data_IF_262367657642
#
_entry.id   IF_262367657642
#
_cell.length_a   1.000
_cell.length_b   1.000
_cell.length_c   1.000
_cell.angle_alpha   90.00
_cell.angle_beta   90.00
_cell.angle_gamma   90.00
#
_symmetry.space_group_name_H-M   'P 1'
#
loop_
_entity.id
_entity.type
_entity.pdbx_description
1 polymer ?
#
# COMPACT_ATOMS: atom_id res chain seq x y z
N UNK A 1 70.85 2.49 48.85
CA UNK A 1 70.29 2.19 49.84
C UNK A 1 69.20 2.12 48.96
N UNK A 2 68.14 1.34 48.35
CA UNK A 2 66.91 0.93 47.82
C UNK A 2 66.09 0.13 49.00
N UNK A 3 65.13 0.78 49.58
CA UNK A 3 63.56 0.33 49.85
C UNK A 3 62.87 -0.07 48.97
N UNK A 4 62.31 -1.79 49.04
CA UNK A 4 61.63 -2.29 48.37
C UNK A 4 60.21 -2.12 48.96
N UNK A 5 58.85 -1.32 48.51
CA UNK A 5 57.69 -1.63 49.35
C UNK A 5 57.10 -3.09 49.14
N UNK A 6 56.28 -3.55 50.48
CA UNK A 6 55.62 -4.63 51.10
C UNK A 6 54.63 -4.66 50.37
N UNK A 7 53.61 -6.28 50.03
CA UNK A 7 53.25 -6.17 49.14
C UNK A 7 51.74 -5.94 49.99
N UNK A 8 50.68 -5.42 49.61
CA UNK A 8 49.25 -5.05 50.36
C UNK A 8 48.39 -6.39 49.86
N UNK A 9 47.97 -6.74 51.35
CA UNK A 9 46.97 -7.99 51.35
C UNK A 9 45.80 -7.68 51.03
N UNK A 10 44.92 -8.35 49.99
CA UNK A 10 43.97 -8.25 49.24
C UNK A 10 42.75 -8.55 50.64
N UNK A 11 41.73 -7.59 50.73
CA UNK A 11 40.83 -8.25 51.69
C UNK A 11 39.58 -8.75 50.57
N UNK A 12 38.99 -9.87 50.77
CA UNK A 12 38.12 -10.80 49.79
C UNK A 12 37.03 -9.81 49.99
N UNK A 13 36.41 -9.06 48.74
CA UNK A 13 34.93 -8.47 48.16
C UNK A 13 34.29 -9.80 48.02
N UNK A 14 33.28 -10.03 49.43
CA UNK A 14 31.89 -10.42 49.32
C UNK A 14 31.25 -9.95 47.87
N UNK A 15 31.41 -10.92 47.35
CA UNK A 15 29.90 -10.54 45.91
C UNK A 15 28.45 -10.66 46.63
N UNK A 16 27.40 -9.54 47.02
CA UNK A 16 26.12 -10.16 47.31
C UNK A 16 25.66 -11.31 46.23
N UNK A 17 25.19 -12.39 46.78
CA UNK A 17 24.14 -13.55 46.15
C UNK A 17 23.09 -12.85 45.59
N UNK A 18 23.17 -13.28 44.17
CA UNK A 18 22.00 -12.71 43.51
C UNK A 18 20.37 -13.34 44.09
N UNK A 19 19.59 -12.44 44.92
CA UNK A 19 18.35 -12.75 44.93
C UNK A 19 17.39 -13.16 44.39
N UNK A 20 17.40 -14.27 43.87
CA UNK A 20 16.52 -14.93 42.88
C UNK A 20 14.87 -14.87 43.36
N UNK A 21 14.80 -13.24 43.28
CA UNK A 21 13.14 -12.90 43.88
C UNK A 21 12.01 -13.96 42.84
N UNK A 22 10.64 -14.71 43.50
CA UNK A 22 10.03 -15.48 42.99
C UNK A 22 9.09 -14.34 41.88
N UNK A 23 8.77 -13.54 42.12
CA UNK A 23 8.58 -12.20 41.39
C UNK A 23 9.15 -12.15 39.70
N UNK A 24 10.29 -11.95 39.61
CA UNK A 24 11.25 -12.54 38.66
C UNK A 24 10.93 -13.49 37.45
N UNK A 25 10.85 -14.39 37.98
CA UNK A 25 10.49 -15.86 37.54
C UNK A 25 8.79 -15.91 37.10
N UNK A 26 7.93 -15.58 37.65
CA UNK A 26 6.72 -15.13 37.53
C UNK A 26 6.34 -14.16 35.97
N UNK A 27 7.10 -13.01 36.41
CA UNK A 27 7.36 -12.32 35.09
C UNK A 27 7.97 -12.38 33.87
N UNK A 28 9.03 -13.23 33.32
CA UNK A 28 9.38 -13.42 32.57
C UNK A 28 8.67 -14.46 32.00
N UNK A 29 7.88 -15.37 32.47
CA UNK A 29 6.93 -16.39 32.23
C UNK A 29 5.57 -16.12 31.47
N UNK A 30 4.87 -14.78 32.25
CA UNK A 30 3.76 -13.95 31.77
C UNK A 30 4.53 -13.28 30.29
N UNK A 31 5.57 -12.68 30.60
CA UNK A 31 5.99 -12.34 28.99
C UNK A 31 6.12 -13.04 27.95
N UNK A 32 6.69 -14.32 28.57
CA UNK A 32 6.88 -15.30 27.11
C UNK A 32 5.50 -15.77 27.30
N UNK A 33 4.60 -16.16 27.88
CA UNK A 33 3.38 -16.56 27.19
C UNK A 33 2.66 -14.98 26.35
N UNK A 34 2.78 -14.03 26.77
CA UNK A 34 2.17 -12.85 25.77
C UNK A 34 3.11 -12.83 24.58
N UNK A 35 3.79 -12.87 24.43
CA UNK A 35 5.36 -12.48 23.02
C UNK A 35 4.89 -14.25 22.64
N UNK A 36 4.55 -15.52 22.80
CA UNK A 36 3.85 -16.61 21.97
C UNK A 36 2.59 -16.39 21.82
N UNK A 37 1.37 -15.84 22.92
CA UNK A 37 0.16 -15.89 22.19
C UNK A 37 0.54 -14.48 21.06
N UNK A 38 0.71 -13.34 20.99
CA UNK A 38 1.07 -12.49 20.15
C UNK A 38 1.56 -13.53 18.76
N UNK A 39 2.45 -14.22 18.37
CA UNK A 39 3.15 -14.36 17.62
C UNK A 39 2.12 -15.69 16.91
N UNK A 40 1.19 -16.51 17.44
CA UNK A 40 0.17 -17.13 16.86
C UNK A 40 -0.87 -16.29 16.30
N UNK A 41 -1.09 -15.03 16.74
CA UNK A 41 -2.06 -13.85 16.35
C UNK A 41 -1.80 -13.59 14.83
N UNK A 42 -0.42 -13.48 15.07
CA UNK A 42 0.48 -13.21 13.60
C UNK A 42 0.38 -14.16 12.61
N UNK A 43 0.32 -15.47 12.87
CA UNK A 43 0.21 -16.40 11.95
C UNK A 43 -0.68 -15.95 11.43
N UNK A 44 -2.18 -15.94 11.84
CA UNK A 44 -2.93 -15.50 11.24
C UNK A 44 -3.36 -14.51 10.21
N UNK A 45 -2.74 -13.67 10.44
CA UNK A 45 -2.21 -12.40 8.99
C UNK A 45 -1.37 -12.31 8.19
N UNK A 46 0.11 -12.51 9.01
CA UNK A 46 1.29 -12.61 8.38
C UNK A 46 1.66 -13.06 6.63
N UNK A 47 2.22 -12.82 5.99
CA UNK A 47 2.37 -13.12 5.00
C UNK A 47 3.35 -14.77 4.65
N UNK A 48 3.16 -15.01 3.84
CA UNK A 48 3.42 -16.74 3.74
C UNK A 48 5.28 -16.58 4.03
N UNK A 49 6.09 -17.51 4.95
CA UNK A 49 7.69 -17.61 5.01
C UNK A 49 8.22 -18.43 3.71
N UNK A 50 9.05 -18.49 3.31
CA UNK A 50 10.16 -18.95 2.33
C UNK A 50 9.39 -20.40 2.53
N UNK A 51 9.93 -21.38 3.62
CA UNK A 51 9.44 -22.89 3.81
C UNK A 51 8.39 -22.88 3.58
N UNK A 52 6.86 -22.08 3.38
CA UNK A 52 5.32 -22.57 3.22
C UNK A 52 5.37 -22.27 1.40
N UNK A 53 6.52 -21.72 0.93
CA UNK A 53 6.23 -20.88 -0.62
C UNK A 53 6.21 -22.46 -1.42
N UNK A 54 6.81 -23.48 -1.09
CA UNK A 54 6.62 -24.84 -2.44
C UNK A 54 5.04 -25.04 -2.32
N UNK A 55 4.75 -25.24 -1.09
CA UNK A 55 3.20 -25.96 -0.33
C UNK A 55 2.39 -25.34 -0.88
N UNK A 56 2.57 -23.95 -0.54
CA UNK A 56 1.17 -23.05 -1.14
C UNK A 56 1.09 -22.44 -2.78
N UNK A 57 2.12 -23.27 -3.37
CA UNK A 57 2.16 -22.88 -5.22
C UNK A 57 1.98 -24.15 -5.41
N UNK A 58 1.81 -25.55 -4.90
CA UNK A 58 1.25 -26.31 -5.50
C UNK A 58 -0.38 -26.63 -5.10
N UNK A 59 -0.74 -25.97 -3.83
CA UNK A 59 -2.18 -25.69 -3.74
C UNK A 59 -2.85 -25.09 -4.56
N UNK A 60 -2.00 -24.03 -4.84
CA UNK A 60 -2.49 -22.36 -5.92
C UNK A 60 -2.60 -23.39 -7.12
N UNK A 61 -1.67 -24.43 -7.91
CA UNK A 61 -1.32 -24.85 -8.91
C UNK A 61 -2.19 -25.94 -9.37
N UNK A 62 -3.10 -26.65 -8.51
CA UNK A 62 -3.96 -27.33 -7.72
C UNK A 62 -5.22 -26.77 -7.98
N UNK A 63 -5.83 -25.60 -7.28
CA UNK A 63 -6.87 -24.78 -7.22
C UNK A 63 -7.46 -24.80 -8.24
N UNK A 64 -9.00 -25.43 -9.01
CA UNK A 64 -9.41 -24.93 -10.48
C UNK A 64 -10.17 -23.79 -10.60
N UNK A 65 -10.74 -23.07 -9.56
CA UNK A 65 -10.68 -21.88 -9.59
C UNK A 65 -9.54 -20.72 -10.15
N UNK A 66 -8.56 -20.83 -9.54
CA UNK A 66 -7.43 -20.25 -10.27
C UNK A 66 -7.11 -20.29 -11.87
N UNK A 67 -7.20 -21.91 -11.85
CA UNK A 67 -6.69 -22.40 -13.37
C UNK A 67 -7.56 -21.65 -14.31
N UNK A 68 -9.27 -21.65 -13.53
CA UNK A 68 -10.75 -21.18 -14.76
C UNK A 68 -9.94 -19.60 -15.02
N UNK A 69 -9.58 -18.92 -14.16
CA UNK A 69 -9.74 -17.10 -14.11
C UNK A 69 -8.28 -17.24 -14.89
N UNK A 70 -6.99 -17.77 -14.97
CA UNK A 70 -6.19 -18.01 -15.89
C UNK A 70 -6.28 -18.01 -17.24
N UNK A 71 -7.24 -19.81 -17.07
CA UNK A 71 -7.62 -19.76 -18.92
C UNK A 71 -8.35 -18.55 -19.52
N UNK A 72 -9.30 -18.28 -18.65
CA UNK A 72 -9.85 -16.76 -19.25
C UNK A 72 -9.10 -16.14 -19.80
N UNK A 73 -8.13 -15.49 -18.95
CA UNK A 73 -7.09 -14.45 -19.17
C UNK A 73 -6.38 -14.84 -20.76
N UNK A 74 -5.89 -16.07 -20.97
CA UNK A 74 -4.61 -16.34 -21.56
C UNK A 74 -5.99 -16.48 -23.09
N UNK A 75 -6.68 -17.23 -22.54
CA UNK A 75 -7.53 -17.65 -24.11
C UNK A 75 -9.39 -17.58 -23.48
N UNK A 76 -9.06 -16.31 -23.86
CA UNK A 76 -10.60 -15.38 -23.41
C UNK A 76 -11.56 -16.18 -24.39
N UNK A 77 -11.51 -16.28 -25.92
CA UNK A 77 -12.30 -17.49 -26.80
C UNK A 77 -12.64 -18.85 -26.65
N UNK A 78 -11.41 -19.30 -25.72
CA UNK A 78 -11.34 -20.86 -26.22
C UNK A 78 -11.86 -21.45 -24.80
N UNK A 79 -11.56 -21.09 -23.30
CA UNK A 79 -11.85 -21.56 -21.82
C UNK A 79 -12.88 -21.70 -21.86
N UNK A 80 -14.16 -21.11 -22.37
CA UNK A 80 -15.65 -21.99 -22.35
C UNK A 80 -15.45 -23.17 -22.68
N UNK A 81 -15.48 -23.70 -23.80
CA UNK A 81 -15.35 -24.78 -24.43
C UNK A 81 -14.17 -25.26 -24.57
N UNK A 82 -12.65 -25.03 -24.30
CA UNK A 82 -11.91 -26.47 -24.06
C UNK A 82 -10.79 -26.30 -22.74
N UNK A 83 -11.99 -25.38 -21.67
CA UNK A 83 -11.42 -25.05 -20.28
C UNK A 83 -11.13 -26.48 -19.91
N UNK A 84 -11.53 -27.33 -20.14
CA UNK A 84 -11.36 -28.61 -19.28
C UNK A 84 -9.69 -29.42 -19.83
N UNK A 85 -9.55 -29.46 -21.09
CA UNK A 85 -8.06 -29.10 -22.05
C UNK A 85 -6.96 -28.77 -21.17
N UNK A 86 -7.46 -27.35 -21.45
CA UNK A 86 -6.65 -25.62 -20.99
C UNK A 86 -6.10 -25.70 -19.51
N UNK A 87 -6.68 -26.32 -18.85
CA UNK A 87 -6.98 -26.08 -17.06
C UNK A 87 -5.60 -27.18 -16.76
N UNK A 88 -5.59 -28.68 -17.00
CA UNK A 88 -4.36 -29.29 -16.98
C UNK A 88 -3.25 -29.12 -17.63
N UNK A 89 -3.03 -28.49 -18.74
CA UNK A 89 -2.11 -27.63 -19.65
C UNK A 89 -1.56 -26.73 -18.98
N UNK A 90 -2.42 -25.68 -18.53
CA UNK A 90 -1.95 -24.59 -17.49
C UNK A 90 -1.08 -25.37 -16.36
N UNK A 91 -2.19 -25.75 -15.54
CA UNK A 91 -1.22 -26.28 -14.50
C UNK A 91 0.53 -27.09 -14.33
N UNK A 92 0.65 -27.81 -15.61
CA UNK A 92 1.53 -28.53 -15.85
C UNK A 92 2.94 -27.68 -16.18
N UNK A 93 2.50 -26.63 -16.86
CA UNK A 93 2.94 -25.70 -17.31
C UNK A 93 3.55 -24.50 -16.18
N UNK A 94 2.72 -24.18 -15.42
CA UNK A 94 3.08 -23.79 -14.37
C UNK A 94 4.02 -24.60 -13.30
N UNK A 95 3.66 -25.76 -12.96
CA UNK A 95 4.46 -26.61 -12.03
C UNK A 95 5.76 -26.55 -12.86
N UNK A 96 5.98 -26.69 -13.87
CA UNK A 96 7.61 -26.54 -14.39
C UNK A 96 8.12 -25.37 -14.51
N UNK A 97 7.69 -24.08 -14.50
CA UNK A 97 7.91 -22.98 -14.69
C UNK A 97 8.71 -22.78 -13.17
N UNK A 98 7.73 -22.94 -12.26
CA UNK A 98 7.92 -22.29 -11.10
C UNK A 98 8.91 -23.65 -10.10
N UNK A 99 8.61 -25.03 -10.61
CA UNK A 99 10.09 -26.03 -10.40
C UNK A 99 10.78 -25.47 -9.07
N UNK A 100 11.37 -24.72 -9.26
CA UNK A 100 12.63 -23.92 -8.69
C UNK A 100 12.69 -23.34 -7.53
N UNK A 101 10.84 -22.95 -7.37
CA UNK A 101 10.84 -21.16 -6.44
C UNK A 101 10.87 -22.20 -5.23
N UNK A 102 11.66 -21.39 -3.86
CA UNK A 102 11.61 -22.53 -2.99
C UNK A 102 11.28 -20.62 -1.74
N UNK A 103 11.29 -19.54 -2.21
CA UNK A 103 11.55 -18.73 -1.95
C UNK A 103 10.61 -17.50 -2.06
N UNK A 104 9.89 -16.61 -0.83
CA UNK A 104 9.40 -15.52 -1.89
C UNK A 104 10.20 -14.30 -2.72
N UNK A 105 11.47 -14.38 -1.88
CA UNK A 105 12.16 -13.39 -3.58
C UNK A 105 12.60 -14.09 -4.82
N UNK A 106 12.79 -15.51 -4.28
CA UNK A 106 12.66 -16.51 -6.17
C UNK A 106 11.66 -16.07 -6.66
N UNK A 107 10.65 -16.12 -6.11
CA UNK A 107 9.13 -15.85 -6.80
C UNK A 107 8.78 -14.51 -6.92
N UNK A 108 8.98 -13.36 -6.29
CA UNK A 108 9.31 -12.01 -6.66
C UNK A 108 10.13 -11.72 -7.92
N UNK A 109 11.28 -12.07 -8.07
CA UNK A 109 12.05 -12.23 -9.15
C UNK A 109 11.56 -13.13 -10.68
N UNK A 110 10.91 -14.35 -10.26
CA UNK A 110 10.39 -15.39 -11.14
C UNK A 110 9.24 -13.97 -11.77
N UNK A 111 8.21 -13.53 -11.69
CA UNK A 111 7.09 -12.97 -11.85
C UNK A 111 7.48 -11.48 -12.19
N UNK A 112 8.63 -10.71 -12.14
CA UNK A 112 8.69 -9.52 -12.17
C UNK A 112 8.99 -9.35 -13.91
N UNK A 113 8.78 -9.88 -14.96
CA UNK A 113 8.75 -9.72 -16.29
C UNK A 113 7.67 -9.58 -16.41
N UNK A 114 6.31 -10.55 -15.64
CA UNK A 114 4.55 -10.54 -15.90
C UNK A 114 4.43 -9.15 -15.43
N UNK A 115 5.06 -8.26 -14.18
CA UNK A 115 4.41 -7.56 -13.82
C UNK A 115 5.05 -6.04 -14.42
N UNK A 116 6.04 -6.38 -15.53
CA UNK A 116 6.87 -5.25 -16.41
C UNK A 116 5.77 -5.38 -17.25
N UNK A 117 6.10 -6.45 -18.18
CA UNK A 117 4.82 -6.68 -19.58
C UNK A 117 3.35 -6.16 -18.83
N UNK A 118 2.85 -6.04 -18.12
CA UNK A 118 1.59 -5.64 -17.58
C UNK A 118 1.65 -4.13 -17.12
N UNK A 119 2.69 -3.49 -16.58
CA UNK A 119 2.92 -2.30 -16.44
C UNK A 119 3.13 -1.29 -18.23
N UNK A 120 3.99 -2.03 -19.03
CA UNK A 120 4.25 -1.55 -20.02
C UNK A 120 3.06 -1.63 -20.99
N UNK A 121 1.80 -2.44 -20.93
CA UNK A 121 1.01 -2.70 -21.57
C UNK A 121 -0.39 -1.71 -21.28
N UNK A 122 -0.64 -1.28 -19.94
CA UNK A 122 -1.32 -0.26 -19.54
C UNK A 122 -0.89 0.65 -19.09
N UNK A 123 0.45 1.03 -19.50
CA UNK A 123 0.73 2.29 -18.96
C UNK A 123 1.60 2.89 -19.91
N UNK A 124 1.99 4.48 -20.61
CA UNK A 124 3.23 5.12 -21.32
C UNK A 124 4.11 5.13 -20.48
N UNK A 125 4.57 4.32 -19.30
CA UNK A 125 5.52 4.54 -18.67
C UNK A 125 5.17 4.94 -17.09
N UNK A 126 6.06 4.67 -16.25
CA UNK A 126 6.43 4.59 -14.70
C UNK A 126 7.61 5.56 -14.78
N UNK A 127 7.73 6.30 -13.74
CA UNK A 127 8.18 7.27 -12.94
C UNK A 127 8.58 7.39 -12.02
N UNK A 128 10.11 7.28 -10.96
CA UNK A 128 9.59 7.54 -9.80
C UNK A 128 11.00 8.58 -9.45
N UNK A 129 10.37 8.85 -7.83
CA UNK A 129 11.65 10.02 -7.48
C UNK A 129 11.87 9.91 -5.81
N UNK A 130 12.68 10.27 -5.52
CA UNK A 130 12.67 10.39 -4.38
C UNK A 130 13.94 8.78 -3.39
N UNK A 131 13.90 7.80 -4.23
CA UNK A 131 14.37 7.13 -3.45
C UNK A 131 15.64 6.89 -3.25
N UNK A 132 16.30 7.98 -3.79
CA UNK A 132 17.74 7.80 -3.31
C UNK A 132 18.07 8.70 -1.63
N UNK A 133 16.93 9.14 -1.27
CA UNK A 133 16.83 9.05 0.34
C UNK A 133 16.41 7.95 1.01
N UNK A 134 16.54 6.67 0.65
CA UNK A 134 16.06 5.81 1.17
C UNK A 134 17.50 5.16 1.19
N UNK A 135 18.06 4.38 2.76
CA UNK A 135 18.74 3.42 2.68
C UNK A 135 19.06 2.17 2.44
N UNK A 136 19.47 1.47 1.80
CA UNK A 136 19.75 -0.02 1.65
C UNK A 136 19.70 -0.43 2.67
N UNK A 137 18.99 -1.83 3.42
CA UNK A 137 19.00 -2.27 4.78
C UNK A 137 18.21 -1.76 5.25
N UNK A 138 17.34 -0.76 5.58
CA UNK A 138 16.75 0.28 6.34
C UNK A 138 15.05 -0.26 6.09
N UNK A 139 14.64 -0.54 7.13
CA UNK A 139 12.77 -0.67 7.28
C UNK A 139 12.14 0.59 6.56
N UNK A 140 11.51 1.43 6.68
CA UNK A 140 10.67 2.15 6.60
C UNK A 140 8.84 1.91 6.62
N UNK A 141 8.25 2.57 6.85
CA UNK A 141 6.64 2.58 7.01
C UNK A 141 6.44 3.81 5.84
N UNK A 142 5.65 2.93 4.36
CA UNK A 142 5.48 3.90 3.32
C UNK A 142 4.09 4.46 3.81
N UNK A 143 3.48 5.31 3.72
CA UNK A 143 2.09 5.94 3.99
C UNK A 143 2.01 6.59 2.99
N UNK A 144 1.02 6.23 1.55
CA UNK A 144 0.44 6.61 0.50
C UNK A 144 -0.88 7.09 0.09
N UNK A 145 -1.28 7.70 -0.90
CA UNK A 145 -1.98 8.16 -1.32
C UNK A 145 -3.14 6.78 -1.99
N UNK A 146 -4.40 6.35 -1.94
CA UNK A 146 -4.29 4.67 -2.43
C UNK A 146 -5.62 5.33 -3.45
N UNK A 147 -5.63 4.41 -5.18
CA UNK A 147 -6.30 4.73 -6.37
C UNK A 147 -7.02 3.63 -6.40
N UNK A 148 -5.77 2.52 -6.61
CA UNK A 148 -6.22 1.07 -7.69
C UNK A 148 -5.53 -0.29 -6.05
N UNK A 149 -6.80 -0.87 -6.51
CA UNK A 149 -6.56 -1.80 -5.22
C UNK A 149 -5.46 -2.57 -5.17
N UNK A 150 -4.73 -2.89 -6.54
CA UNK A 150 -3.71 -3.87 -6.59
C UNK A 150 -2.35 -2.94 -7.50
N UNK A 151 -2.95 -2.22 -8.25
CA UNK A 151 -1.81 -1.81 -9.17
C UNK A 151 -0.77 -0.51 -7.96
N UNK A 152 -1.38 0.18 -6.86
CA UNK A 152 -0.62 0.77 -6.11
C UNK A 152 0.16 0.39 -5.34
N UNK A 153 0.10 -1.02 -4.66
CA UNK A 153 1.17 -1.32 -3.77
C UNK A 153 1.84 -2.33 -5.38
N UNK A 154 1.65 -2.26 -6.37
CA UNK A 154 2.43 -2.88 -7.34
C UNK A 154 3.78 -1.94 -8.18
N UNK A 155 3.13 -1.13 -8.21
CA UNK A 155 3.81 0.24 -8.58
C UNK A 155 4.90 0.23 -7.32
N UNK A 156 4.64 0.58 -6.31
CA UNK A 156 5.31 0.62 -5.22
C UNK A 156 6.58 -0.07 -5.18
N UNK A 157 6.09 -1.73 -5.52
CA UNK A 157 7.28 -2.74 -5.13
C UNK A 157 7.88 -2.98 -6.44
N UNK A 158 7.38 -2.37 -7.63
CA UNK A 158 8.05 -1.86 -8.65
C UNK A 158 9.65 -1.12 -9.03
N UNK A 159 8.82 0.46 -7.94
CA UNK A 159 10.00 0.97 -8.27
C UNK A 159 10.87 1.12 -6.74
N UNK A 160 10.71 0.42 -5.83
CA UNK A 160 11.83 -0.10 -5.03
C UNK A 160 12.95 -1.43 -5.40
N UNK A 161 11.81 -2.14 -5.46
CA UNK A 161 12.64 -3.26 -6.18
C UNK A 161 14.14 -2.81 -7.70
N UNK A 162 13.34 -2.07 -8.81
CA UNK A 162 14.31 -1.57 -9.15
C UNK A 162 15.55 -0.48 -8.99
N UNK A 163 15.53 0.21 -7.79
CA UNK A 163 15.96 0.31 -6.74
C UNK A 163 17.21 0.20 -6.26
N UNK A 164 16.87 -1.08 -6.64
CA UNK A 164 17.79 -2.04 -5.68
C UNK A 164 17.60 -2.06 -4.12
N UNK A 165 16.33 -1.88 -3.95
CA UNK A 165 15.62 -1.99 -2.18
C UNK A 165 14.72 -3.09 -1.92
N UNK A 166 14.45 -3.71 -0.44
CA UNK A 166 13.74 -5.10 -0.42
C UNK A 166 12.13 -4.63 -0.52
N UNK A 167 11.44 -5.17 -1.29
CA UNK A 167 9.89 -4.69 -1.47
C UNK A 167 9.36 -4.85 -0.48
N UNK A 168 7.88 -3.88 0.12
CA UNK A 168 7.77 -3.98 1.44
C UNK A 168 6.66 -5.20 1.84
N UNK A 169 6.26 -5.13 2.84
CA UNK A 169 5.04 -5.88 2.97
C UNK A 169 3.66 -4.92 3.44
N UNK A 170 2.90 -5.71 2.30
CA UNK A 170 1.36 -5.08 1.81
C UNK A 170 0.35 -5.30 2.90
N UNK A 171 -0.37 -4.00 3.41
CA UNK A 171 -1.56 -4.39 4.39
C UNK A 171 -2.52 -4.25 3.22
N UNK A 172 -3.22 -5.33 3.49
CA UNK A 172 -4.90 -5.74 2.35
C UNK A 172 -5.67 -6.14 3.44
N UNK A 173 -6.79 -5.70 2.81
CA UNK A 173 -8.77 -6.10 3.80
C UNK A 173 -8.78 -7.39 3.25
N UNK A 174 -9.46 -7.87 3.97
CA UNK A 174 -9.62 -9.48 4.04
C UNK A 174 -10.81 -9.58 3.66
N UNK A 175 -11.69 -8.04 3.60
CA UNK A 175 -12.86 -7.96 2.67
C UNK A 175 -12.41 -8.47 0.86
N UNK A 176 -11.31 -8.32 0.47
CA UNK A 176 -10.59 -9.38 -1.08
C UNK A 176 -10.01 -10.18 -0.89
N UNK A 177 -9.92 -10.74 0.20
CA UNK A 177 -9.22 -12.45 0.21
C UNK A 177 -10.73 -13.19 0.09
N UNK A 178 -11.68 -13.00 -0.39
CA UNK A 178 -12.85 -14.06 -0.03
C UNK A 178 -12.81 -15.40 -0.83
N UNK A 179 -11.41 -15.25 -2.09
CA UNK A 179 -11.00 -16.74 -2.40
C UNK A 179 -10.05 -17.04 -1.85
N UNK A 180 -9.77 -18.36 -1.47
CA UNK A 180 -8.68 -18.65 -1.46
C UNK A 180 -7.25 -18.38 -1.81
N UNK A 181 -7.77 -19.12 -3.85
CA UNK A 181 -6.53 -18.86 -4.38
C UNK A 181 -6.16 -17.33 -4.76
N UNK A 182 -7.05 -16.32 -4.01
CA UNK A 182 -6.34 -14.70 -4.12
C UNK A 182 -5.84 -14.41 -2.81
N UNK A 183 -6.33 -15.10 -1.56
CA UNK A 183 -5.22 -15.03 -0.45
C UNK A 183 -3.69 -15.38 -0.35
N UNK A 184 -3.93 -16.68 -1.02
CA UNK A 184 -2.18 -17.63 -1.16
C UNK A 184 -1.54 -16.61 -2.19
N UNK A 185 -1.91 -16.44 -3.46
CA UNK A 185 -1.08 -15.41 -4.46
C UNK A 185 -1.05 -13.69 -3.42
N UNK A 186 -2.14 -13.28 -2.61
CA UNK A 186 -1.62 -11.73 -1.93
C UNK A 186 -0.23 -11.90 -0.83
N UNK A 187 -0.60 -13.34 0.03
CA UNK A 187 0.21 -13.76 1.03
C UNK A 187 1.51 -14.27 0.56
N UNK A 188 1.93 -14.85 -0.55
CA UNK A 188 3.40 -14.97 -1.61
C UNK A 188 3.66 -14.07 -1.68
N UNK A 189 3.30 -12.83 -2.03
CA UNK A 189 3.61 -11.00 -2.58
C UNK A 189 3.54 -10.42 -1.41
N UNK A 190 3.83 -11.27 -0.16
CA UNK A 190 4.33 -10.20 0.73
C UNK A 190 3.34 -9.65 2.00
N UNK A 191 1.43 -9.92 1.02
CA UNK A 191 0.85 -8.83 1.60
C UNK A 191 -0.01 -9.55 2.73
N UNK A 192 0.17 -9.32 4.01
CA UNK A 192 -0.32 -9.57 5.50
C UNK A 192 -2.38 -8.55 5.39
N UNK A 193 -2.77 -9.36 6.31
CA UNK A 193 -4.09 -9.04 6.25
C UNK A 193 -4.53 -8.05 7.70
N UNK A 194 -5.24 -7.34 6.80
CA UNK A 194 -6.38 -6.43 7.85
C UNK A 194 -7.90 -6.56 7.75
N UNK A 195 -8.18 -6.80 8.48
CA UNK A 195 -9.32 -7.67 9.57
C UNK A 195 -10.48 -6.72 9.55
N UNK A 196 -11.07 -6.49 8.15
CA UNK A 196 -12.21 -5.13 8.27
C UNK A 196 -13.41 -5.64 8.49
N UNK A 197 -13.52 -7.19 8.19
CA UNK A 197 -15.01 -7.79 8.22
C UNK A 197 -15.71 -7.91 9.78
N UNK A 198 -14.37 -7.43 10.41
CA UNK A 198 -14.75 -7.40 12.20
C UNK A 198 -16.39 -7.08 12.59
N UNK A 199 -17.19 -7.75 13.04
CA UNK A 199 -18.40 -7.09 13.39
C UNK A 199 -17.81 -6.57 14.68
N UNK A 200 -18.64 -5.91 15.60
CA UNK A 200 -17.96 -5.43 17.38
C UNK A 200 -16.70 -4.46 17.59
N UNK A 201 -17.45 -3.73 18.42
CA UNK A 201 -16.23 -2.48 18.75
C UNK A 201 -15.38 -3.05 19.65
N UNK A 202 -15.08 -4.63 20.28
CA UNK A 202 -14.34 -4.56 21.19
C UNK A 202 -13.42 -5.64 20.12
N UNK A 203 -13.94 -6.35 19.34
CA UNK A 203 -12.89 -7.24 18.69
C UNK A 203 -12.17 -6.71 17.12
N UNK A 204 -12.76 -5.22 17.03
CA UNK A 204 -12.11 -4.77 16.35
C UNK A 204 -11.07 -3.79 16.45
N UNK A 205 -11.26 -3.22 18.10
CA UNK A 205 -10.01 -2.63 18.79
C UNK A 205 -8.91 -3.45 19.24
N UNK A 206 -8.97 -4.86 19.69
CA UNK A 206 -8.37 -6.43 19.35
C UNK A 206 -7.41 -6.46 18.49
N UNK A 207 -8.30 -6.14 16.89
CA UNK A 207 -7.96 -6.53 15.87
C UNK A 207 -6.48 -5.45 15.33
N UNK A 208 -7.21 -4.41 15.60
CA UNK A 208 -6.22 -3.31 15.73
C UNK A 208 -4.76 -2.65 16.20
N UNK A 209 -5.07 -3.75 17.72
CA UNK A 209 -3.86 -3.89 18.08
C UNK A 209 -2.89 -4.95 17.79
N UNK A 210 -3.60 -6.30 17.56
CA UNK A 210 -2.39 -6.84 16.48
C UNK A 210 -1.87 -6.30 15.01
N UNK A 211 -2.84 -5.69 14.62
CA UNK A 211 -2.05 -5.25 13.52
C UNK A 211 -1.54 -4.10 13.65
N UNK A 212 -1.09 -3.41 14.73
CA UNK A 212 -0.18 -2.32 15.74
C UNK A 212 1.11 -2.86 15.49
N UNK A 213 0.71 -4.19 16.44
CA UNK A 213 1.67 -4.72 16.69
C UNK A 213 2.36 -5.50 15.91
N UNK A 214 1.94 -6.16 14.99
CA UNK A 214 2.34 -6.56 13.78
C UNK A 214 3.22 -5.76 12.77
N UNK A 215 3.01 -4.15 12.55
CA UNK A 215 3.58 -3.76 11.87
C UNK A 215 4.90 -3.16 12.22
N UNK A 216 4.66 -3.20 13.93
CA UNK A 216 5.89 -2.58 14.60
C UNK A 216 6.71 -3.96 14.61
N UNK A 217 6.97 -4.51 14.70
CA UNK A 217 7.61 -6.26 14.48
C UNK A 217 7.98 -6.14 13.77
N UNK A 218 7.16 -5.92 12.31
CA UNK A 218 8.02 -5.81 10.76
C UNK A 218 9.14 -4.85 10.65
N UNK A 219 8.85 -3.75 11.27
CA UNK A 219 9.80 -2.99 10.79
C UNK A 219 10.76 -2.41 11.90
N UNK A 220 10.82 -2.55 12.92
CA UNK A 220 11.44 -2.80 14.23
C UNK A 220 12.28 -3.94 14.26
N UNK A 221 12.15 -5.28 14.51
CA UNK A 221 12.14 -6.29 14.31
C UNK A 221 13.19 -7.19 13.34
N UNK A 222 11.87 -7.31 12.20
CA UNK A 222 12.13 -8.00 10.82
C UNK A 222 13.02 -7.06 10.04
N UNK A 223 13.21 -5.86 9.96
CA UNK A 223 13.74 -5.22 9.03
C UNK A 223 12.65 -5.00 7.86
N UNK A 224 11.53 -5.75 7.89
CA UNK A 224 10.68 -5.34 6.67
C UNK A 224 10.25 -3.85 6.29
N UNK A 225 10.15 -3.34 5.67
CA UNK A 225 9.68 -2.22 5.24
C UNK A 225 7.67 -2.52 4.95
N UNK A 226 6.92 -1.77 5.40
CA UNK A 226 5.94 -1.88 5.36
C UNK A 226 4.88 -0.69 4.31
N UNK A 227 3.89 -0.93 3.42
CA UNK A 227 3.03 -0.03 2.83
C UNK A 227 1.84 -0.31 3.59
N UNK A 228 1.16 0.86 3.78
CA UNK A 228 -0.61 0.94 4.16
C UNK A 228 -0.68 2.10 3.25
N UNK A 229 -2.00 2.17 3.05
CA UNK A 229 -2.87 3.55 2.43
C UNK A 229 -3.01 4.16 3.75
N UNK A 230 -3.29 5.63 3.25
CA UNK A 230 -3.21 6.79 4.44
C UNK A 230 -4.52 6.89 4.92
N UNK A 231 -5.58 6.50 4.03
CA UNK A 231 -7.14 6.16 4.37
C UNK A 231 -7.56 5.16 3.70
N UNK A 232 -8.57 4.40 4.96
CA UNK A 232 -9.23 3.07 4.98
C UNK A 232 -10.41 3.41 3.46
N UNK A 233 -9.80 2.38 1.97
CA UNK A 233 -10.28 2.28 1.05
C UNK A 233 -9.17 2.90 -0.11
N UNK A 234 -10.10 3.24 -1.16
CA UNK A 234 -9.96 4.14 -2.09
C UNK A 234 -10.06 5.53 -2.30
N UNK A 235 -9.62 6.31 -2.31
CA UNK A 235 -10.35 8.05 -3.10
C UNK A 235 -10.78 7.89 -4.30
N UNK A 236 -12.13 8.53 -4.41
CA UNK A 236 -13.19 8.37 -5.43
C UNK A 236 -13.13 9.67 -5.83
N UNK A 237 -13.11 10.63 -5.14
CA UNK A 237 -12.81 12.15 -5.74
C UNK A 237 -11.90 12.89 -6.01
N UNK A 238 -10.49 11.96 -5.94
CA UNK A 238 -8.95 12.64 -5.63
C UNK A 238 -8.81 13.82 -5.08
N UNK A 239 -9.20 13.54 -3.71
CA UNK A 239 -9.22 14.67 -2.54
C UNK A 239 -8.41 13.78 -1.80
N UNK A 240 -7.45 13.16 -1.99
CA UNK A 240 -6.44 12.49 -1.14
C UNK A 240 -6.02 12.53 0.21
N UNK A 241 -6.60 12.93 1.35
CA UNK A 241 -6.48 12.90 2.97
C UNK A 241 -6.49 11.44 3.69
N UNK A 242 -5.36 11.73 4.71
CA UNK A 242 -4.84 11.40 5.38
C UNK A 242 -5.86 11.08 6.73
N UNK A 243 -6.26 9.72 6.99
CA UNK A 243 -7.10 10.09 8.00
C UNK A 243 -6.45 9.50 9.00
N UNK A 244 -6.25 10.29 10.49
CA UNK A 244 -5.47 10.37 11.60
C UNK A 244 -5.85 9.39 12.08
N UNK A 245 -6.34 8.21 12.49
CA UNK A 245 -7.22 7.02 12.92
C UNK A 245 -6.52 6.08 12.54
N UNK A 246 -5.92 6.16 11.19
CA UNK A 246 -4.55 5.31 10.47
C UNK A 246 -3.42 5.54 11.67
N UNK A 247 -2.99 6.80 12.11
CA UNK A 247 -1.95 6.97 12.70
C UNK A 247 -1.83 6.49 14.41
N UNK A 248 -3.48 6.89 14.63
CA UNK A 248 -3.47 6.73 16.33
C UNK A 248 -3.78 4.85 16.11
N UNK A 249 -4.26 4.14 15.13
CA UNK A 249 -4.14 2.82 15.04
C UNK A 249 -2.29 2.49 15.09
N UNK A 250 -1.47 3.05 14.39
CA UNK A 250 -0.41 2.51 14.32
C UNK A 250 0.53 2.90 15.86
N UNK A 251 0.30 3.46 16.67
CA UNK A 251 0.83 3.70 18.04
C UNK A 251 -0.02 2.94 19.32
N UNK A 252 -1.01 1.94 18.73
CA UNK A 252 -1.91 1.33 19.73
C UNK A 252 -1.30 0.23 20.61
N UNK A 253 -0.14 -0.43 19.72
CA UNK A 253 0.81 -1.42 20.52
C UNK A 253 1.96 -0.89 21.10
N UNK A 254 2.39 0.15 21.01
CA UNK A 254 3.17 1.19 21.99
C UNK A 254 2.34 2.28 22.76
N UNK A 255 1.21 2.27 23.13
CA UNK A 255 1.01 2.97 24.15
C UNK A 255 1.33 3.72 24.98
N UNK A 256 2.55 2.80 25.47
CA UNK A 256 3.22 3.69 27.05
C UNK A 256 4.98 4.24 26.22
N UNK A 257 5.03 4.72 25.02
CA UNK A 257 5.66 5.05 24.54
C UNK A 257 5.07 6.51 23.95
N UNK A 258 5.69 7.36 23.89
CA UNK A 258 5.40 9.24 23.54
C UNK A 258 4.71 8.41 21.99
N UNK A 259 3.84 9.45 21.47
CA UNK A 259 3.60 9.30 19.88
C UNK A 259 4.14 9.28 18.93
N UNK A 260 4.70 10.58 18.87
CA UNK A 260 6.35 11.11 18.49
C UNK A 260 7.36 9.65 18.41
N UNK A 261 7.51 9.48 19.41
CA UNK A 261 8.63 8.59 19.53
C UNK A 261 8.42 6.92 18.51
N UNK A 262 7.38 6.86 19.09
CA UNK A 262 6.94 5.59 18.62
C UNK A 262 6.29 5.67 16.91
N UNK A 263 6.10 6.51 16.50
CA UNK A 263 5.83 6.72 15.41
C UNK A 263 7.25 7.21 14.44
N UNK A 264 8.32 7.76 14.82
CA UNK A 264 10.01 8.06 14.64
C UNK A 264 10.15 6.84 14.65
N UNK A 265 10.16 5.43 15.41
CA UNK A 265 10.79 4.50 15.50
C UNK A 265 10.38 3.55 13.88
N UNK A 266 9.10 3.82 13.24
CA UNK A 266 8.45 2.95 11.87
C UNK A 266 9.43 3.88 10.78
N UNK A 267 9.70 5.18 11.30
CA UNK A 267 10.67 5.88 9.80
C UNK A 267 9.34 5.75 8.79
N UNK A 268 8.40 7.09 9.23
CA UNK A 268 7.06 7.03 7.85
C UNK A 268 7.87 7.99 6.77
N UNK A 269 7.42 7.23 5.66
CA UNK A 269 7.82 7.94 4.28
C UNK A 269 6.35 8.38 3.47
N UNK A 270 6.38 9.74 3.39
CA UNK A 270 5.01 10.06 2.69
C UNK A 270 4.97 9.42 0.83
N UNK A 271 4.26 8.67 0.53
CA UNK A 271 4.53 8.25 -0.88
C UNK A 271 3.26 8.69 -1.95
N UNK A 272 3.65 9.52 -2.84
CA UNK A 272 2.23 10.40 -3.55
C UNK A 272 2.66 9.49 -5.27
N UNK A 273 1.07 8.70 -5.09
CA UNK A 273 1.50 7.83 -6.41
C UNK A 273 0.30 8.61 -7.59
N UNK A 274 0.71 9.08 -8.70
CA UNK A 274 0.17 9.76 -9.67
C UNK A 274 -0.13 8.96 -10.82
N UNK A 275 -1.23 9.33 -11.30
CA UNK A 275 -1.84 8.35 -12.17
C UNK A 275 -2.32 9.77 -13.24
N UNK A 276 -2.11 9.58 -14.70
CA UNK A 276 -2.59 10.06 -15.51
C UNK A 276 -3.95 10.11 -15.55
N UNK A 277 -4.22 8.66 -16.36
CA UNK A 277 -5.49 8.67 -16.18
C UNK A 277 -5.96 7.56 -14.94
N UNK A 278 -6.82 7.45 -14.16
CA UNK A 278 -7.82 6.16 -13.35
C UNK A 278 -8.28 5.50 -14.01
N UNK A 279 -8.05 3.92 -14.22
CA UNK A 279 -8.75 3.30 -15.00
C UNK A 279 -9.82 2.98 -14.23
N UNK A 280 -10.12 3.37 -13.32
CA UNK A 280 -11.52 3.00 -12.62
C UNK A 280 -12.59 4.50 -12.53
N UNK A 281 -12.10 5.38 -13.45
CA UNK A 281 -13.14 6.62 -12.77
C UNK A 281 -14.33 7.00 -13.22
N UNK A 282 -14.98 6.15 -14.00
CA UNK A 282 -16.10 5.82 -14.51
C UNK A 282 -16.74 5.45 -13.45
N UNK A 283 -16.09 4.25 -12.60
CA UNK A 283 -16.87 3.36 -11.67
C UNK A 283 -16.79 4.35 -10.24
N UNK A 284 -16.06 5.05 -10.31
CA UNK A 284 -15.50 6.41 -9.30
C UNK A 284 -16.75 7.16 -8.73
N UNK A 285 -16.63 7.93 -10.26
CA UNK A 285 -17.33 8.81 -10.46
C UNK A 285 -19.28 8.56 -10.37
N UNK A 286 -19.87 7.42 -10.60
CA UNK A 286 -21.26 6.83 -10.66
C UNK A 286 -21.16 6.16 -9.06
N UNK A 287 -20.23 5.91 -8.32
CA UNK A 287 -20.41 5.62 -6.91
C UNK A 287 -20.48 6.99 -6.23
N UNK A 288 -20.06 7.90 -6.56
CA UNK A 288 -19.64 9.57 -6.17
C UNK A 288 -21.32 10.04 -6.37
N UNK A 289 -21.92 9.77 -7.93
CA UNK A 289 -23.24 10.14 -7.88
C UNK A 289 -24.23 9.67 -7.22
N UNK A 290 -24.43 8.27 -7.39
CA UNK A 290 -24.63 7.84 -5.95
C UNK A 290 -25.03 7.91 -4.73
N UNK A 291 -23.89 8.14 -3.85
CA UNK A 291 -23.48 8.56 -2.64
C UNK A 291 -24.76 9.83 -2.55
N UNK A 292 -24.02 10.87 -3.47
CA UNK A 292 -24.76 12.18 -2.98
C UNK A 292 -26.41 11.86 -3.38
N UNK A 293 -26.77 11.16 -4.21
CA UNK A 293 -28.49 11.25 -4.45
C UNK A 293 -29.02 10.56 -3.55
N UNK A 294 -28.59 9.38 -3.34
CA UNK A 294 -29.24 8.34 -2.27
C UNK A 294 -29.12 8.61 -1.06
N UNK A 295 -27.70 9.01 -0.75
CA UNK A 295 -26.95 9.26 0.81
C UNK A 295 -26.29 8.42 1.06
N UNK A 296 -26.03 6.88 0.11
CA UNK A 296 -25.08 5.85 0.33
C UNK A 296 -25.01 4.92 -0.68
N UNK A 297 -24.11 3.93 -0.51
CA UNK A 297 -23.63 3.09 -1.85
C UNK A 297 -23.22 1.70 -1.63
N UNK A 298 -23.75 0.99 -1.77
CA UNK A 298 -23.43 -0.54 -2.06
C UNK A 298 -23.47 -1.10 -3.07
N UNK A 299 -21.76 -1.61 -2.83
CA UNK A 299 -21.52 -2.54 -3.89
C UNK A 299 -22.19 -3.43 -4.48
N UNK A 300 -22.01 -3.81 -5.58
CA UNK A 300 -22.74 -5.13 -6.51
C UNK A 300 -21.91 -5.96 -6.22
N UNK A 301 -22.15 -7.13 -5.91
CA UNK A 301 -21.34 -8.88 -5.66
C UNK A 301 -20.44 -8.60 -7.18
N UNK A 302 -19.35 -9.10 -7.08
CA UNK A 302 -18.28 -8.88 -7.90
C UNK A 302 -17.79 -7.63 -8.41
N UNK A 303 -18.02 -6.16 -8.20
CA UNK A 303 -17.79 -5.05 -8.60
C UNK A 303 -16.37 -4.79 -7.64
N UNK A 304 -15.73 -5.11 -6.71
CA UNK A 304 -14.26 -5.14 -6.30
C UNK A 304 -13.44 -5.90 -7.28
N UNK A 305 -13.62 -7.45 -7.61
CA UNK A 305 -13.10 -8.16 -8.94
C UNK A 305 -12.89 -7.21 -10.56
N UNK A 306 -14.18 -6.62 -10.91
CA UNK A 306 -14.08 -5.79 -11.95
C UNK A 306 -13.54 -4.59 -11.64
N UNK A 307 -13.63 -3.83 -10.47
CA UNK A 307 -12.09 -3.23 -10.15
C UNK A 307 -10.67 -3.61 -9.85
N UNK A 308 -10.90 -4.66 -9.85
CA UNK A 308 -9.24 -5.01 -9.59
C UNK A 308 -8.80 -5.78 -11.26
N UNK A 309 -9.73 -6.32 -12.05
CA UNK A 309 -9.20 -6.49 -13.54
C UNK A 309 -9.19 -5.49 -14.43
N UNK A 310 -10.18 -4.30 -13.99
CA UNK A 310 -9.85 -2.86 -14.66
C UNK A 310 -8.52 -2.32 -14.21
N UNK A 311 -8.11 -1.80 -13.00
CA UNK A 311 -7.16 -1.93 -12.33
C UNK A 311 -5.85 -2.14 -13.38
N UNK A 312 -5.55 -3.74 -13.28
CA UNK A 312 -4.40 -4.24 -14.05
C UNK A 312 -4.55 -4.39 -15.20
N UNK A 313 -5.78 -3.97 -15.65
CA UNK A 313 -5.75 -3.90 -17.68
C UNK A 313 -5.68 -2.81 -18.42
N UNK A 314 -6.61 -1.71 -17.69
CA UNK A 314 -6.86 -0.52 -18.25
C UNK A 314 -5.91 0.83 -18.38
N UNK A 315 -6.12 1.24 -19.40
CA UNK A 315 -5.05 2.03 -20.02
C UNK A 315 -5.05 3.25 -18.88
N UNK A 316 -3.22 3.50 -17.93
CA UNK A 316 -3.19 4.91 -17.09
C UNK A 316 -2.74 5.92 -17.53
N UNK A 317 -2.37 5.92 -19.17
CA UNK A 317 -1.24 6.68 -19.32
C UNK A 317 0.00 7.15 -18.45
N UNK A 318 0.84 8.12 -18.28
CA UNK A 318 2.11 8.00 -17.44
C UNK A 318 1.63 7.92 -15.97
N UNK A 319 2.78 7.00 -15.39
CA UNK A 319 2.18 6.74 -13.79
C UNK A 319 3.51 7.53 -12.75
N UNK A 320 3.61 8.28 -12.10
CA UNK A 320 4.60 9.00 -11.38
C UNK A 320 4.56 8.37 -9.71
N UNK A 321 5.37 7.62 -9.27
CA UNK A 321 5.47 7.70 -7.60
C UNK A 321 6.96 8.81 -7.30
N UNK A 322 6.04 9.39 -6.21
CA UNK A 322 7.37 10.72 -5.80
C UNK A 322 7.34 9.58 -4.17
N UNK A 323 8.80 9.24 -3.85
CA UNK A 323 8.96 8.97 -2.15
C UNK A 323 9.37 10.23 -1.86
N UNK A 324 8.84 10.51 -0.32
CA UNK A 324 8.92 11.44 0.43
C UNK A 324 10.81 11.30 0.92
N UNK A 325 11.52 11.91 1.59
CA UNK A 325 12.18 11.93 2.73
C UNK A 325 11.24 11.59 3.96
N UNK A 326 11.85 10.29 4.31
CA UNK A 326 12.00 9.33 5.61
C UNK A 326 11.84 11.35 6.97
N UNK A 327 10.31 11.03 7.22
CA UNK A 327 10.45 12.07 8.55
C UNK A 327 11.16 11.51 9.58
N UNK A 328 11.69 12.80 9.99
CA UNK A 328 12.76 13.26 11.31
C UNK A 328 12.41 13.66 12.58
N UNK A 329 11.45 14.35 12.12
CA UNK A 329 10.30 15.39 13.02
C UNK A 329 9.03 14.97 12.99
N UNK A 330 8.16 14.12 14.10
CA UNK A 330 7.12 13.77 14.44
C UNK A 330 6.22 14.40 15.15
N UNK A 331 5.31 15.43 14.70
CA UNK A 331 4.35 15.96 15.37
C UNK A 331 3.59 14.88 16.57
N UNK A 332 3.84 15.51 17.66
CA UNK A 332 3.05 14.83 18.90
C UNK A 332 1.90 14.45 18.49
N UNK A 333 0.42 15.45 17.81
CA UNK A 333 -0.68 14.81 17.66
C UNK A 333 -1.00 14.23 16.22
N UNK A 334 -1.74 13.27 15.83
CA UNK A 334 -1.83 12.54 15.03
C UNK A 334 -2.58 13.24 13.80
N UNK A 335 -3.14 14.70 14.64
CA UNK A 335 -3.74 15.10 13.52
C UNK A 335 -2.81 16.32 12.39
N UNK A 336 -1.66 16.52 13.21
CA UNK A 336 -0.57 17.25 13.02
C UNK A 336 0.07 16.62 12.15
N UNK A 337 0.16 15.07 12.29
CA UNK A 337 0.85 14.48 11.37
C UNK A 337 0.17 14.16 10.07
N UNK A 338 -0.75 14.05 10.47
CA UNK A 338 -2.00 13.43 8.86
C UNK A 338 -1.93 14.67 8.05
N UNK A 339 -2.24 16.37 8.78
CA UNK A 339 -1.78 17.46 8.12
C UNK A 339 -0.11 17.30 7.47
N UNK A 340 0.46 17.12 7.73
CA UNK A 340 2.20 16.82 7.26
C UNK A 340 2.36 15.70 6.00
N UNK A 341 1.76 14.44 6.38
CA UNK A 341 1.72 13.45 5.19
C UNK A 341 0.97 14.04 4.24
N UNK A 342 -0.12 14.54 4.22
CA UNK A 342 -1.22 15.40 2.98
C UNK A 342 -0.42 16.67 2.47
N UNK A 343 0.46 17.24 2.96
CA UNK A 343 1.10 18.49 2.52
C UNK A 343 2.11 17.61 1.65
N UNK A 344 3.03 16.87 1.80
CA UNK A 344 3.82 15.67 1.65
C UNK A 344 3.20 14.61 0.30
N UNK A 345 2.15 14.20 0.53
CA UNK A 345 1.41 13.18 -1.00
C UNK A 345 0.94 14.06 -1.52
N UNK A 346 0.55 15.33 -1.21
CA UNK A 346 -0.39 16.24 -2.16
C UNK A 346 0.50 17.07 -2.74
N UNK A 347 1.96 17.63 -2.45
CA UNK A 347 2.34 18.41 -2.88
C UNK A 347 3.53 17.84 -3.83
N UNK A 348 3.88 16.50 -3.79
CA UNK A 348 4.40 15.33 -4.62
C UNK A 348 3.62 14.88 -5.84
N UNK A 349 2.46 15.27 -5.50
CA UNK A 349 0.94 14.46 -6.56
C UNK A 349 2.06 15.14 -8.26
N UNK A 350 2.18 14.27 -9.12
CA UNK A 350 2.58 14.97 -10.38
C UNK A 350 1.28 15.28 -11.04
N UNK A 351 1.14 16.33 -11.71
CA UNK A 351 0.14 16.97 -12.37
C UNK A 351 0.41 16.74 -13.81
N UNK A 352 -0.63 15.87 -14.55
CA UNK A 352 -0.62 15.83 -15.94
C UNK A 352 -1.27 16.74 -17.12
N UNK A 353 -1.27 17.04 -18.24
CA UNK A 353 -2.42 17.81 -19.11
C UNK A 353 -4.01 17.58 -18.46
N UNK A 354 -4.37 16.66 -18.08
CA UNK A 354 -5.76 16.00 -18.41
C UNK A 354 -5.96 16.81 -16.66
N UNK A 355 -5.64 16.65 -15.93
CA UNK A 355 -5.72 17.87 -14.34
C UNK A 355 -5.98 18.86 -14.52
N UNK A 356 -5.82 19.74 -15.68
CA UNK A 356 -5.25 20.91 -15.97
C UNK A 356 -6.76 21.59 -16.96
N UNK A 357 -6.82 20.37 -17.58
CA UNK A 357 -8.20 20.38 -18.67
C UNK A 357 -9.47 20.37 -17.49
N UNK A 358 -9.26 19.75 -16.90
CA UNK A 358 -10.23 19.23 -15.82
C UNK A 358 -10.80 20.07 -14.94
N UNK A 359 -9.57 20.92 -14.17
CA UNK A 359 -9.58 21.78 -13.83
C UNK A 359 -10.07 23.19 -14.31
N UNK A 360 -10.16 23.49 -15.06
CA UNK A 360 -10.54 24.67 -16.39
C UNK A 360 -12.33 24.22 -16.44
N UNK A 361 -12.54 22.71 -16.40
CA UNK A 361 -14.53 22.88 -16.45
C UNK A 361 -14.62 22.59 -15.49
N UNK A 362 -13.87 22.60 -14.66
CA UNK A 362 -14.98 22.43 -12.63
C UNK A 362 -15.71 23.44 -12.51
N UNK A 363 -16.98 23.71 -12.04
CA UNK A 363 -18.03 24.48 -11.97
C UNK A 363 -17.47 24.78 -10.52
N UNK A 364 -17.09 24.12 -9.72
CA UNK A 364 -16.36 24.61 -8.08
C UNK A 364 -15.17 24.88 -7.94
N UNK A 365 -14.35 25.20 -9.12
CA UNK A 365 -12.88 25.85 -9.12
C UNK A 365 -13.10 27.10 -7.97
N UNK A 366 -12.00 26.82 -7.29
CA UNK A 366 -11.42 27.96 -6.61
C UNK A 366 -10.81 28.80 -7.75
N UNK A 367 -11.27 30.12 -8.00
CA UNK A 367 -11.31 31.34 -9.15
C UNK A 367 -9.77 32.13 -8.49
N UNK A 368 -9.60 32.14 -6.87
CA UNK A 368 -8.90 32.96 -6.20
C UNK A 368 -7.37 32.22 -6.62
N UNK A 369 -7.38 30.65 -6.78
CA UNK A 369 -6.36 30.09 -7.19
C UNK A 369 -5.62 30.20 -8.85
N UNK A 370 -4.57 31.18 -8.89
CA UNK A 370 -4.62 31.21 -10.15
C UNK A 370 -3.80 30.02 -10.74
N UNK A 371 -4.62 28.61 -11.27
CA UNK A 371 -4.05 27.86 -11.62
C UNK A 371 -3.64 28.21 -13.47
N UNK A 372 -2.55 27.96 -13.75
CA UNK A 372 -2.36 28.26 -15.27
C UNK A 372 -2.54 27.05 -15.88
N UNK A 373 -3.06 27.02 -17.63
CA UNK A 373 -3.79 26.47 -18.75
C UNK A 373 -3.13 25.34 -18.90
N UNK A 374 -3.56 24.32 -19.54
CA UNK A 374 -2.90 23.15 -19.48
C UNK A 374 -1.70 23.39 -20.75
N UNK A 375 -1.80 24.87 -21.91
CA UNK A 375 -1.25 25.02 -22.79
C UNK A 375 -0.02 26.04 -22.40
N UNK A 376 0.08 26.30 -21.54
CA UNK A 376 1.34 27.12 -20.47
C UNK A 376 2.21 26.46 -19.95
N UNK A 377 1.91 25.26 -19.74
CA UNK A 377 2.91 24.16 -19.00
C UNK A 377 2.97 23.16 -19.95
N UNK A 378 2.69 22.58 -20.63
CA UNK A 378 3.06 21.45 -21.58
C UNK A 378 3.00 21.70 -23.29
N UNK A 379 3.68 20.80 -23.96
CA UNK A 379 3.94 21.06 -25.24
C UNK A 379 2.24 20.64 -26.44
N UNK A 380 2.29 20.82 -26.88
CA UNK A 380 1.30 20.84 -27.80
C UNK A 380 0.78 19.53 -28.47
N UNK A 381 1.31 18.93 -28.57
CA UNK A 381 0.82 17.39 -28.37
C UNK A 381 0.52 16.71 -27.39
N UNK A 382 1.46 16.91 -26.44
CA UNK A 382 0.97 16.15 -25.00
C UNK A 382 -0.55 17.14 -24.67
N UNK A 383 -0.48 18.28 -24.94
CA UNK A 383 -2.31 18.92 -24.64
C UNK A 383 -3.23 18.02 -25.36
N UNK A 384 -2.96 17.95 -27.06
CA UNK A 384 -3.94 17.51 -28.03
C UNK A 384 -3.77 16.18 -27.82
N UNK A 385 -2.94 15.34 -27.10
CA UNK A 385 -3.34 14.04 -26.92
C UNK A 385 -4.22 13.83 -25.63
N UNK A 386 -3.96 15.08 -24.46
CA UNK A 386 -4.78 14.68 -22.94
C UNK A 386 -6.13 15.13 -23.64
N UNK A 387 -6.78 16.20 -24.54
CA UNK A 387 -7.70 16.60 -24.67
C UNK A 387 -8.25 15.54 -25.48
N UNK A 388 -7.94 14.60 -26.64
CA UNK A 388 -8.16 13.35 -27.20
C UNK A 388 -9.28 12.00 -26.03
N UNK A 389 -8.37 12.02 -25.45
CA UNK A 389 -8.71 11.22 -24.47
C UNK A 389 -9.40 11.43 -23.02
N UNK A 390 -9.29 12.60 -22.99
CA UNK A 390 -10.08 13.33 -21.94
C UNK A 390 -11.79 13.87 -22.47
N UNK A 391 -11.89 13.95 -23.74
CA UNK A 391 -12.82 13.94 -24.59
C UNK A 391 -13.81 12.59 -24.36
N UNK A 392 -13.01 11.55 -24.97
CA UNK A 392 -13.28 10.12 -24.89
C UNK A 392 -13.94 9.93 -23.60
N UNK A 393 -13.18 10.32 -22.65
CA UNK A 393 -13.82 9.44 -21.21
C UNK A 393 -14.61 10.31 -20.91
N UNK A 394 -15.03 11.55 -21.13
CA UNK A 394 -16.28 12.85 -20.85
C UNK A 394 -17.52 12.13 -21.83
N UNK A 395 -17.36 11.82 -22.88
CA UNK A 395 -18.33 11.05 -24.09
C UNK A 395 -19.21 9.88 -23.50
N UNK A 396 -18.15 8.79 -23.16
CA UNK A 396 -18.58 7.73 -21.94
C UNK A 396 -19.46 7.56 -20.90
N UNK A 397 -18.88 9.19 -20.06
CA UNK A 397 -19.52 8.97 -18.53
C UNK A 397 -20.85 9.66 -18.93
N UNK A 398 -21.79 9.06 -18.55
CA UNK A 398 -23.32 9.80 -18.44
C UNK A 398 -23.28 11.00 -17.87
N UNK A 399 -23.87 11.87 -18.38
CA UNK A 399 -23.81 13.41 -18.24
C UNK A 399 -24.14 13.76 -16.81
N UNK A 400 -25.05 13.35 -15.67
CA UNK A 400 -25.48 13.33 -14.56
C UNK A 400 -23.90 12.79 -13.79
N UNK A 401 -23.18 12.24 -14.23
CA UNK A 401 -22.00 11.52 -13.72
C UNK A 401 -20.90 12.05 -13.96
N UNK A 402 -20.75 13.17 -14.75
CA UNK A 402 -19.46 13.51 -15.47
C UNK A 402 -18.52 15.21 -14.21
N UNK A 403 -19.68 15.74 -13.58
CA UNK A 403 -19.41 16.83 -12.75
C UNK A 403 -18.14 15.99 -11.95
N UNK A 404 -18.73 14.60 -10.94
CA UNK A 404 -18.16 13.83 -10.26
C UNK A 404 -16.58 12.66 -11.10
N UNK A 405 -16.71 12.66 -12.09
CA UNK A 405 -15.65 12.51 -13.16
C UNK A 405 -14.74 13.72 -13.06
N UNK A 406 -14.92 14.56 -13.74
CA UNK A 406 -14.22 16.20 -13.63
C UNK A 406 -13.42 16.41 -12.26
N UNK A 407 -14.22 16.23 -11.18
CA UNK A 407 -13.83 16.45 -9.79
C UNK A 407 -12.73 15.35 -9.33
N UNK A 408 -12.71 14.20 -9.36
CA UNK A 408 -11.48 13.30 -9.74
C UNK A 408 -9.92 13.90 -10.24
N UNK A 409 -10.38 14.36 -11.22
CA UNK A 409 -8.65 14.87 -11.86
C UNK A 409 -8.84 16.73 -11.43
N UNK A 410 -9.62 17.21 -10.84
CA UNK A 410 -9.49 18.17 -10.80
C UNK A 410 -8.99 18.56 -9.30
N UNK A 411 -9.36 17.91 -8.15
CA UNK A 411 -8.39 17.94 -7.06
C UNK A 411 -7.18 18.20 -6.62
N UNK A 412 -6.83 17.18 -7.40
CA UNK A 412 -5.13 17.27 -6.89
C UNK A 412 -4.83 18.64 -7.48
N UNK A 413 -4.76 19.19 -8.58
CA UNK A 413 -4.90 20.84 -8.98
C UNK A 413 -5.23 21.80 -7.73
N UNK A 414 -6.48 21.53 -7.64
CA UNK A 414 -6.87 22.62 -6.22
C UNK A 414 -6.09 22.19 -5.11
N UNK A 415 -5.86 21.38 -4.72
CA UNK A 415 -4.85 20.86 -3.18
C UNK A 415 -3.35 21.35 -3.43
N UNK A 416 -3.04 20.99 -4.89
CA UNK A 416 -1.15 21.59 -4.80
C UNK A 416 -1.52 22.67 -4.87
N UNK A 417 -2.15 23.75 -5.73
CA UNK A 417 -2.21 25.24 -5.90
C UNK A 417 -2.43 25.81 -4.19
N UNK A 418 -3.30 25.04 -3.21
CA UNK A 418 -3.55 25.16 -2.15
C UNK A 418 -2.44 25.83 -1.24
N UNK A 419 -1.91 24.47 -1.63
CA UNK A 419 -0.51 24.51 -0.65
C UNK A 419 0.48 25.32 -1.08
N UNK A 420 0.71 25.56 -2.62
CA UNK A 420 1.14 26.75 -3.22
C UNK A 420 1.11 28.36 -2.39
N UNK A 421 -0.06 28.21 -2.11
CA UNK A 421 -0.10 29.92 -1.83
C UNK A 421 -0.19 29.63 -0.70
N UNK A 422 -0.14 28.59 0.34
CA UNK A 422 -0.35 28.69 2.12
C UNK A 422 -1.51 28.48 2.33
N UNK A 423 -2.98 28.13 1.49
CA UNK A 423 -3.81 28.21 1.95
C UNK A 423 -3.97 26.61 2.79
N UNK A 424 -5.12 26.90 3.53
CA UNK A 424 -5.46 25.28 4.31
C UNK A 424 -6.05 24.30 3.53
N UNK A 425 -5.48 23.54 3.14
CA UNK A 425 -5.98 22.12 1.94
C UNK A 425 -7.88 21.57 2.92
#
# INVERSE_FOLDING_TARGET
>A
VTERPEPLTAVPVRLPRPVSSARGVASRHASRLLYENMMDEFEAIRPYADAEVPAVMNRLFADREFLDVLAHFRFPRLAGALGWALKPMIAKRLHREFADIDSVDALQHRIESYVDRTIERATDGVTYSGLDQLQQGRAYLYLANHRDIVMDPAFVNYAVYHAGLRTPRIAIGDNLLQRPFVSDLMRLNKSFIVRRSISGRREKLAAYQVLSAYINHSIRQDGESVWIAQAEGRAKDGDDRTDSAILKMLHMSRKDEPFAEALAALRPTAVSISYEYDPCDQAKARELYIRATTGSYTKAPGEDDASIALGITGYKGRVHLAFGAPMQQIPEDAKELAAELDRQILGNYRLFPVHYLAYAMWEERDDALQVPTAESLFDAEEVARAKAEWGRRLAACPSVQQPYLIQQYANPVRNQYRLKTGLAL
#
